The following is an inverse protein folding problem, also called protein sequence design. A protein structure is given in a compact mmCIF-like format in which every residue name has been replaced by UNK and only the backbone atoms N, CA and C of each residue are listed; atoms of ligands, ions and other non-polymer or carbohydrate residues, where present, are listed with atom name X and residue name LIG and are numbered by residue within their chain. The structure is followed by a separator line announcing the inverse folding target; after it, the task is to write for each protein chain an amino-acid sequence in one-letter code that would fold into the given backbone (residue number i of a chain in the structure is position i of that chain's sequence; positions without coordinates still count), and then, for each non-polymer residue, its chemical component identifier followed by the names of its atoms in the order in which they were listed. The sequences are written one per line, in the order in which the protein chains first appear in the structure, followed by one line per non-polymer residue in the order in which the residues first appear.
data_IF_715943393406
#
_entry.id   IF_715943393406
#
_cell.length_a   1.000
_cell.length_b   1.000
_cell.length_c   1.000
_cell.angle_alpha   90.00
_cell.angle_beta   90.00
_cell.angle_gamma   90.00
#
_symmetry.space_group_name_H-M   'P 1'
#
loop_
_entity.id
_entity.type
_entity.pdbx_description
1 polymer ?
#
# COMPACT_ATOMS: atom_id res chain seq x y z
N UNK A 1 14.40 -2.91 20.24
CA UNK A 1 14.74 -3.40 19.20
C UNK A 1 13.68 -3.24 17.59
N UNK A 2 13.96 -2.59 16.76
CA UNK A 2 12.97 -2.51 15.54
C UNK A 2 12.86 -3.19 14.39
N UNK A 3 11.71 -4.21 14.49
CA UNK A 3 11.33 -5.69 13.23
C UNK A 3 10.78 -4.94 12.30
N UNK A 4 11.35 -5.20 10.99
CA UNK A 4 10.52 -5.16 9.64
C UNK A 4 10.40 -5.37 8.93
N UNK A 5 9.08 -6.34 8.80
CA UNK A 5 8.88 -7.59 8.17
C UNK A 5 7.75 -7.07 6.81
N UNK A 6 8.84 -7.24 5.53
CA UNK A 6 7.91 -6.86 4.09
C UNK A 6 7.64 -7.90 3.07
N UNK A 7 5.90 -7.86 3.20
CA UNK A 7 5.46 -8.84 2.20
C UNK A 7 6.15 -8.50 0.66
N UNK A 8 6.75 -9.33 0.02
CA UNK A 8 6.77 -8.66 -1.48
C UNK A 8 6.36 -9.97 -2.57
N UNK A 9 5.68 -9.62 -3.76
CA UNK A 9 5.79 -10.77 -4.65
C UNK A 9 6.60 -10.47 -5.81
N UNK A 10 7.15 -11.33 -6.45
CA UNK A 10 7.96 -11.66 -7.34
C UNK A 10 7.62 -10.90 -8.61
N UNK A 11 6.00 -10.77 -8.96
CA UNK A 11 5.61 -10.06 -9.50
C UNK A 11 5.66 -8.45 -9.77
N UNK A 12 5.82 -8.55 -8.52
CA UNK A 12 5.65 -6.64 -8.45
C UNK A 12 7.23 -5.83 -8.15
N UNK A 13 8.39 -6.82 -7.59
CA UNK A 13 9.45 -6.10 -6.68
C UNK A 13 10.72 -6.86 -7.37
N UNK A 14 11.60 -5.97 -8.28
CA UNK A 14 12.82 -6.28 -8.31
C UNK A 14 13.84 -7.07 -7.34
N UNK A 15 14.80 -8.00 -7.50
CA UNK A 15 15.30 -8.69 -6.34
C UNK A 15 16.02 -7.42 -5.54
N UNK A 16 16.91 -6.79 -6.65
CA UNK A 16 18.29 -5.96 -6.62
C UNK A 16 17.61 -4.57 -6.03
N UNK A 17 16.80 -4.31 -5.93
CA UNK A 17 15.86 -2.81 -5.22
C UNK A 17 15.77 -3.77 -3.44
N UNK A 18 15.10 -4.52 -3.48
CA UNK A 18 14.63 -4.96 -2.24
C UNK A 18 16.42 -5.15 -1.60
N UNK A 19 16.66 -5.68 -2.02
CA UNK A 19 18.56 -5.81 -1.53
C UNK A 19 18.97 -4.35 -1.11
N UNK A 20 18.70 -3.47 -1.87
CA UNK A 20 19.09 -1.93 -1.85
C UNK A 20 18.46 -1.25 -0.57
N UNK A 21 17.32 -1.63 -0.63
CA UNK A 21 16.34 -1.32 0.76
C UNK A 21 16.70 -1.42 1.79
N UNK A 22 17.33 -2.92 1.63
CA UNK A 22 17.83 -3.68 3.18
C UNK A 22 18.80 -2.87 3.75
N UNK A 23 19.35 -2.65 2.88
CA UNK A 23 20.80 -2.11 3.24
C UNK A 23 20.82 -0.67 3.69
N UNK A 24 20.74 0.33 3.02
CA UNK A 24 20.46 1.40 3.23
C UNK A 24 19.50 1.48 4.73
N UNK A 25 18.17 0.97 4.62
CA UNK A 25 17.31 1.00 6.12
C UNK A 25 18.22 0.31 7.42
N UNK A 26 19.26 -0.76 6.95
CA UNK A 26 19.68 -1.60 8.10
C UNK A 26 20.95 0.02 8.28
N UNK A 27 22.20 0.55 7.07
CA UNK A 27 22.36 1.56 7.58
C UNK A 27 22.12 2.67 8.27
N UNK A 28 20.82 3.43 7.89
CA UNK A 28 20.27 4.10 8.12
C UNK A 28 20.25 4.33 9.96
N UNK A 29 19.19 3.07 10.02
CA UNK A 29 19.11 2.69 11.38
C UNK A 29 20.05 1.98 12.27
N UNK A 30 21.14 1.75 11.69
CA UNK A 30 22.65 1.73 12.55
C UNK A 30 23.21 2.98 12.97
N UNK A 31 23.34 3.79 12.20
CA UNK A 31 23.51 5.57 12.26
C UNK A 31 22.93 5.97 13.15
N UNK A 32 21.85 6.12 13.48
CA UNK A 32 20.68 6.40 14.90
C UNK A 32 21.11 5.26 15.75
N UNK A 33 21.79 4.31 15.99
CA UNK A 33 21.81 3.61 17.10
C UNK A 33 21.33 2.47 17.66
N UNK A 34 19.96 2.36 16.81
CA UNK A 34 18.91 1.57 16.93
C UNK A 34 18.54 0.14 16.66
N UNK A 35 18.56 -0.71 17.89
CA UNK A 35 18.84 -2.09 16.98
C UNK A 35 17.39 -3.14 16.43
N UNK A 36 17.91 -3.16 15.45
CA UNK A 36 16.96 -3.69 13.43
C UNK A 36 17.39 -4.93 13.22
N UNK A 37 15.96 -5.19 12.57
CA UNK A 37 16.00 -6.36 12.18
C UNK A 37 14.93 -6.21 10.53
N UNK A 38 15.41 -7.22 9.80
CA UNK A 38 14.72 -7.03 8.64
C UNK A 38 14.54 -8.38 8.01
N UNK A 39 13.29 -8.38 7.74
CA UNK A 39 12.85 -10.38 6.97
C UNK A 39 11.82 -9.77 5.89
N UNK A 40 12.11 -10.10 4.94
CA UNK A 40 11.16 -10.01 3.40
C UNK A 40 10.39 -11.72 3.51
N UNK A 41 9.35 -12.03 3.30
CA UNK A 41 8.39 -12.84 2.98
C UNK A 41 7.80 -12.73 1.52
N UNK A 42 8.18 -13.87 0.74
CA UNK A 42 7.71 -14.24 -0.71
C UNK A 42 6.48 -14.82 -0.69
N UNK A 43 5.48 -13.57 -0.61
CA UNK A 43 3.98 -13.37 -0.75
C UNK A 43 3.65 -14.89 -1.79
N UNK A 44 3.76 -15.25 -3.18
CA UNK A 44 3.44 -15.98 -3.78
C UNK A 44 3.57 -17.51 -3.40
N UNK A 45 4.32 -17.80 -2.65
CA UNK A 45 4.46 -19.28 -1.88
C UNK A 45 4.47 -19.17 -0.36
N UNK A 46 3.55 -18.17 -0.04
CA UNK A 46 3.73 -18.15 1.53
C UNK A 46 2.81 -18.65 2.06
N UNK A 47 2.89 -19.90 3.08
CA UNK A 47 1.87 -20.81 3.72
C UNK A 47 1.86 -19.46 5.04
N UNK A 48 0.43 -18.99 5.51
CA UNK A 48 0.02 -18.43 6.65
C UNK A 48 0.21 -19.04 7.95
N UNK A 49 0.54 -20.60 7.95
CA UNK A 49 0.55 -21.51 9.16
C UNK A 49 2.25 -21.44 9.27
N UNK A 50 2.80 -20.70 8.20
CA UNK A 50 4.40 -19.94 8.54
C UNK A 50 4.59 -18.70 9.48
N UNK A 51 3.53 -18.28 9.54
CA UNK A 51 3.93 -16.78 10.10
C UNK A 51 3.95 -16.66 11.62
N UNK A 52 5.38 -16.86 11.34
CA UNK A 52 5.89 -16.74 13.17
C UNK A 52 5.30 -15.24 14.32
N UNK A 53 4.36 -15.82 15.29
CA UNK A 53 3.47 -14.87 16.07
C UNK A 53 4.22 -14.19 16.70
N UNK A 54 3.86 -12.88 16.71
CA UNK A 54 4.63 -11.97 17.67
C UNK A 54 5.06 -12.07 18.98
N UNK A 55 6.00 -11.83 19.29
CA UNK A 55 6.21 -11.85 20.82
C UNK A 55 5.81 -11.37 21.68
N UNK A 56 4.76 -11.83 22.89
CA UNK A 56 3.98 -10.96 23.78
C UNK A 56 4.52 -10.00 24.09
N UNK A 57 5.69 -9.67 24.44
CA UNK A 57 6.29 -7.66 23.97
C UNK A 57 6.48 -6.94 23.09
N UNK A 58 5.84 -7.50 21.86
CA UNK A 58 5.88 -6.65 20.29
C UNK A 58 4.72 -6.25 20.42
N UNK A 59 4.92 -4.85 19.83
CA UNK A 59 3.68 -3.89 19.18
C UNK A 59 3.85 -4.14 18.30
N UNK A 60 2.67 -4.77 17.40
CA UNK A 60 2.45 -5.15 16.09
C UNK A 60 2.03 -3.77 15.36
N UNK A 61 2.63 -2.88 14.47
CA UNK A 61 2.15 -2.70 13.14
C UNK A 61 1.95 -2.54 12.20
N UNK A 62 0.70 -2.99 10.98
CA UNK A 62 0.88 -3.26 9.51
C UNK A 62 0.14 -1.66 8.65
N UNK A 63 1.32 -1.67 7.72
CA UNK A 63 0.69 -1.21 6.84
C UNK A 63 0.29 -1.51 5.53
N UNK A 64 -0.80 -1.54 4.93
CA UNK A 64 -1.30 -2.33 4.32
C UNK A 64 -2.11 -1.72 3.03
N UNK A 65 -1.58 -1.69 1.33
CA UNK A 65 -2.42 -1.15 0.51
C UNK A 65 -3.84 -1.97 0.17
N UNK A 66 -4.60 -0.99 -0.11
CA UNK A 66 -5.99 -1.23 0.02
C UNK A 66 -6.12 -0.87 -1.75
N UNK A 67 -6.99 -1.65 -3.01
CA UNK A 67 -6.87 -1.71 -3.67
C UNK A 67 -7.87 -2.83 -4.44
N UNK A 68 -7.89 -2.69 -5.78
CA UNK A 68 -8.01 -3.82 -6.87
C UNK A 68 -6.56 -4.14 -7.44
N UNK A 69 -6.07 -4.82 -6.76
CA UNK A 69 -4.87 -5.09 -7.69
C UNK A 69 -4.79 -6.91 -8.46
N UNK A 70 -4.54 -7.00 -9.47
CA UNK A 70 -4.86 -8.37 -9.99
C UNK A 70 -3.39 -9.15 -9.81
N UNK A 71 -2.33 -8.26 -9.07
CA UNK A 71 -1.28 -9.06 -8.59
C UNK A 71 -1.60 -9.31 -6.82
N UNK A 72 -1.98 -8.45 -6.58
CA UNK A 72 -2.30 -8.66 -4.86
C UNK A 72 -3.54 -9.89 -4.59
N UNK A 73 -3.56 -10.69 -3.50
CA UNK A 73 -4.65 -11.54 -2.51
C UNK A 73 -5.64 -10.61 -2.90
N UNK A 74 -6.74 -11.08 -2.49
CA UNK A 74 -8.20 -10.70 -1.81
C UNK A 74 -8.25 -9.57 -0.81
N UNK A 75 -8.29 -8.37 -0.50
CA UNK A 75 -8.46 -7.94 0.91
C UNK A 75 -8.78 -8.75 1.84
N UNK A 76 -10.01 -9.56 2.06
CA UNK A 76 -10.56 -10.25 2.89
C UNK A 76 -9.26 -11.59 3.21
N UNK A 77 -9.13 -11.84 2.58
CA UNK A 77 -7.66 -13.16 2.96
C UNK A 77 -6.81 -12.62 3.76
N UNK A 78 -6.13 -11.03 3.18
CA UNK A 78 -5.05 -10.35 3.64
C UNK A 78 -5.27 -9.77 5.41
N UNK A 79 -6.82 -9.51 5.43
CA UNK A 79 -6.81 -9.03 6.85
C UNK A 79 -6.85 -10.37 7.81
N UNK A 80 -7.42 -11.79 6.92
CA UNK A 80 -6.91 -12.91 7.99
C UNK A 80 -5.90 -13.11 8.33
N UNK A 81 -4.84 -13.12 7.67
CA UNK A 81 -3.60 -13.25 7.92
C UNK A 81 -3.10 -12.14 9.17
N UNK A 82 -3.02 -10.52 8.51
CA UNK A 82 -2.79 -9.63 9.72
C UNK A 82 -3.91 -9.75 10.91
N UNK A 83 -4.76 -10.41 11.25
CA UNK A 83 -5.32 -10.71 12.48
C UNK A 83 -4.38 -11.59 13.21
N UNK A 84 -4.04 -12.80 12.40
CA UNK A 84 -2.62 -13.33 13.33
C UNK A 84 -1.97 -12.79 13.87
N UNK A 85 -1.20 -11.42 13.25
CA UNK A 85 -0.94 -10.72 13.98
C UNK A 85 -1.10 -10.16 15.30
N UNK A 86 -2.28 -10.28 15.35
CA UNK A 86 -2.37 -9.30 16.47
C UNK A 86 -2.61 -7.50 16.75
N UNK A 87 -2.38 -7.41 15.43
CA UNK A 87 -1.51 -5.73 15.14
C UNK A 87 -2.65 -4.66 16.65
N UNK A 88 -1.77 -4.18 16.87
CA UNK A 88 -2.31 -2.60 17.59
C UNK A 88 -2.89 -1.74 16.30
N UNK A 89 -2.48 -1.46 15.11
CA UNK A 89 -3.12 -0.43 14.30
C UNK A 89 -2.69 -0.95 12.97
N UNK A 90 -3.27 -0.95 12.37
CA UNK A 90 -3.42 -1.04 10.88
C UNK A 90 -3.37 0.09 10.26
N UNK A 91 -2.76 0.77 9.24
CA UNK A 91 -2.65 1.57 8.29
C UNK A 91 -3.00 1.16 7.19
N UNK A 92 -4.81 1.80 6.83
CA UNK A 92 -5.27 1.38 5.07
C UNK A 92 -4.24 2.39 4.56
N UNK A 93 -3.93 1.81 2.95
CA UNK A 93 -3.38 3.14 2.14
C UNK A 93 -4.45 2.75 1.22
N UNK A 94 -5.29 3.73 -0.02
CA UNK A 94 -5.68 3.89 -0.52
C UNK A 94 -5.53 4.88 -1.63
N UNK A 95 -4.85 4.80 -2.42
CA UNK A 95 -4.60 5.47 -3.57
C UNK A 95 -6.11 6.50 -4.24
N UNK A 96 -7.12 6.40 -3.69
CA UNK A 96 -8.17 7.23 -4.07
C UNK A 96 -8.77 7.12 -4.98
N UNK A 97 -8.34 5.98 -5.53
CA UNK A 97 -9.47 5.40 -6.90
C UNK A 97 -10.23 4.13 -7.16
N UNK A 98 -9.86 3.45 -5.64
CA UNK A 98 -10.71 2.27 -5.58
C UNK A 98 -12.11 1.98 -5.29
N UNK A 99 -13.21 1.99 -6.01
CA UNK A 99 -14.49 1.66 -5.40
C UNK A 99 -15.27 0.40 -6.22
N UNK A 100 -14.48 -0.20 -5.34
CA UNK A 100 -15.14 -2.15 -5.43
C UNK A 100 -16.36 -2.35 -4.73
N UNK A 101 -17.17 -1.36 -4.82
CA UNK A 101 -18.74 -1.16 -3.92
C UNK A 101 -19.43 -1.01 -5.24
N UNK A 102 -18.83 -0.27 -6.36
CA UNK A 102 -19.76 -0.07 -7.61
C UNK A 102 -19.49 -1.21 -8.50
N UNK A 103 -20.29 -0.90 -9.52
CA UNK A 103 -20.49 -1.63 -10.57
C UNK A 103 -19.49 -1.22 -11.68
N UNK A 104 -19.16 -2.02 -12.22
CA UNK A 104 -17.78 -2.13 -13.29
C UNK A 104 -17.40 -0.49 -14.33
N UNK A 105 -18.57 -0.23 -14.66
CA UNK A 105 -18.38 1.10 -15.22
C UNK A 105 -18.02 2.22 -14.77
N UNK A 106 -18.59 2.17 -13.33
CA UNK A 106 -18.71 3.45 -12.46
C UNK A 106 -17.21 3.63 -12.13
N UNK A 107 -17.09 2.31 -11.56
CA UNK A 107 -15.58 2.02 -11.17
C UNK A 107 -14.54 2.20 -12.12
N UNK A 108 -14.21 2.30 -13.69
CA UNK A 108 -13.67 2.21 -14.20
C UNK A 108 -13.52 3.43 -14.44
N UNK A 109 -14.73 4.08 -14.25
CA UNK A 109 -14.75 5.97 -14.53
C UNK A 109 -14.06 6.35 -13.41
N UNK A 110 -14.31 6.07 -12.37
CA UNK A 110 -13.52 6.99 -11.12
C UNK A 110 -12.12 6.41 -11.06
N UNK A 111 -11.40 5.40 -11.87
CA UNK A 111 -10.14 4.85 -11.64
C UNK A 111 -9.68 5.97 -12.97
N UNK A 112 -10.52 5.83 -14.09
CA UNK A 112 -10.16 7.06 -14.94
C UNK A 112 -10.15 8.48 -14.61
N UNK A 113 -10.71 9.02 -14.11
CA UNK A 113 -10.78 10.50 -13.34
C UNK A 113 -9.49 10.51 -12.30
N UNK A 114 -9.18 9.83 -11.61
CA UNK A 114 -8.24 9.43 -10.49
C UNK A 114 -6.85 9.66 -11.45
N UNK A 115 -6.56 8.83 -12.16
CA UNK A 115 -5.33 8.89 -12.96
C UNK A 115 -5.64 10.69 -14.18
N UNK A 116 -6.32 10.49 -14.62
CA UNK A 116 -6.67 12.36 -15.27
C UNK A 116 -5.94 13.27 -14.21
N UNK A 117 -6.16 13.32 -12.88
CA UNK A 117 -6.16 14.17 -11.88
C UNK A 117 -4.53 13.97 -11.84
N UNK A 118 -4.32 12.69 -11.75
CA UNK A 118 -2.93 12.62 -11.46
C UNK A 118 -2.09 13.67 -12.64
N UNK A 119 -2.11 12.77 -14.27
CA UNK A 119 -1.46 13.83 -15.20
C UNK A 119 -1.66 15.11 -14.66
N UNK A 120 -3.09 15.77 -14.98
CA UNK A 120 -3.05 17.33 -14.61
C UNK A 120 -1.96 18.14 -13.30
N UNK A 121 -1.95 17.16 -12.59
CA UNK A 121 -1.03 17.48 -11.66
C UNK A 121 0.65 16.91 -11.97
N UNK A 122 1.08 16.46 -12.81
CA UNK A 122 2.50 16.07 -13.14
C UNK A 122 2.96 17.22 -14.39
N UNK A 123 1.49 17.60 -15.13
CA UNK A 123 1.72 18.76 -16.07
C UNK A 123 1.47 20.26 -14.91
N UNK A 124 1.08 20.67 -14.32
CA UNK A 124 0.75 21.26 -13.28
C UNK A 124 2.15 21.62 -11.98
N UNK A 125 2.79 20.65 -12.06
CA UNK A 125 4.24 20.99 -11.62
C UNK A 125 5.65 20.93 -12.26
N UNK A 126 5.65 21.55 -13.29
CA UNK A 126 6.32 21.32 -14.19
C UNK A 126 7.75 20.13 -14.63
N UNK A 127 6.63 19.39 -14.38
CA UNK A 127 7.53 18.19 -14.63
C UNK A 127 7.98 17.55 -16.26
N UNK A 128 9.31 17.19 -16.05
CA UNK A 128 10.18 17.73 -17.22
C UNK A 128 9.42 15.79 -18.52
N UNK A 129 9.43 16.56 -19.78
CA UNK A 129 8.62 15.71 -20.11
C UNK A 129 9.85 13.88 -20.59
N UNK A 130 10.64 13.85 -20.19
CA UNK A 130 11.11 12.38 -20.75
C UNK A 130 10.60 12.30 -18.49
N UNK A 131 10.53 12.45 -17.72
CA UNK A 131 9.88 12.20 -16.56
C UNK A 131 8.67 11.90 -16.62
N UNK A 132 7.79 12.69 -17.06
CA UNK A 132 6.52 12.96 -16.79
C UNK A 132 6.26 11.17 -17.96
N UNK A 133 6.55 11.12 -19.29
CA UNK A 133 6.47 9.78 -20.31
C UNK A 133 6.71 8.40 -19.12
N UNK A 134 8.51 8.52 -18.60
CA UNK A 134 8.27 7.22 -17.58
C UNK A 134 7.92 7.53 -16.61
N UNK A 135 6.50 8.42 -16.10
CA UNK A 135 6.03 8.31 -14.74
C UNK A 135 4.08 7.68 -15.33
N UNK A 136 3.86 8.15 -16.61
CA UNK A 136 2.71 7.64 -17.57
C UNK A 136 3.22 6.47 -17.62
N UNK A 137 4.02 5.59 -18.40
CA UNK A 137 4.99 4.51 -18.77
C UNK A 137 4.71 3.68 -17.96
N UNK A 138 5.58 3.73 -16.91
CA UNK A 138 6.17 2.93 -16.18
C UNK A 138 5.31 2.70 -14.24
N UNK A 139 4.37 3.66 -14.12
CA UNK A 139 3.38 4.13 -12.62
C UNK A 139 1.75 4.04 -13.03
N UNK A 140 1.64 4.48 -14.26
CA UNK A 140 0.29 5.21 -14.06
C UNK A 140 -0.59 3.92 -14.68
N UNK A 141 0.17 3.74 -16.53
CA UNK A 141 -0.34 3.19 -17.09
C UNK A 141 -0.87 1.42 -16.71
N UNK A 142 0.29 1.16 -15.90
CA UNK A 142 0.12 -0.16 -14.71
C UNK A 142 -0.90 -0.10 -14.02
N UNK A 143 -0.80 1.09 -13.07
CA UNK A 143 -1.92 1.06 -12.42
C UNK A 143 -3.21 1.10 -13.05
N UNK A 144 -4.07 1.42 -14.07
CA UNK A 144 -4.89 1.49 -15.01
C UNK A 144 -5.46 0.08 -15.44
N UNK A 145 -4.51 -0.97 -15.85
CA UNK A 145 -4.47 -2.34 -16.01
C UNK A 145 -4.90 -3.35 -14.82
N UNK A 146 -4.33 -2.73 -13.76
CA UNK A 146 -4.32 -3.80 -12.66
C UNK A 146 -5.58 -3.46 -11.84
N UNK A 147 -6.14 -1.57 -12.23
CA UNK A 147 -7.66 -1.65 -11.26
C UNK A 147 -8.84 -1.81 -12.36
N UNK A 148 -8.41 -2.44 -13.52
CA UNK A 148 -9.56 -2.74 -14.67
C UNK A 148 -9.66 -4.63 -14.28
N UNK A 149 -8.13 -4.90 -14.50
CA UNK A 149 -8.06 -6.11 -14.11
C UNK A 149 -8.52 -6.99 -13.19
N UNK A 150 -7.86 -5.93 -11.99
CA UNK A 150 -8.05 -6.17 -10.53
C UNK A 150 -9.56 -6.69 -10.22
N UNK A 151 -10.51 -5.88 -10.77
CA UNK A 151 -11.67 -6.21 -10.87
C UNK A 151 -12.33 -6.95 -10.97
N UNK A 152 -12.06 -7.83 -11.88
CA UNK A 152 -12.46 -8.80 -12.59
C UNK A 152 -12.28 -9.90 -11.50
N UNK A 153 -11.32 -10.42 -10.40
CA UNK A 153 -11.06 -10.98 -9.68
C UNK A 153 -11.83 -10.87 -8.16
N UNK A 154 -12.47 -9.89 -7.81
CA UNK A 154 -13.03 -9.24 -7.22
C UNK A 154 -14.69 -10.04 -6.78
N UNK A 155 -14.64 -11.21 -6.01
CA UNK A 155 -15.89 -12.44 -6.27
C UNK A 155 -16.81 -11.02 -5.54
N UNK A 156 -16.71 -10.05 -4.63
CA UNK A 156 -17.93 -9.18 -4.53
C UNK A 156 -17.65 -8.19 -4.14
N UNK A 157 -18.39 -7.00 -4.79
CA UNK A 157 -18.55 -5.50 -4.41
C UNK A 157 -18.47 -5.23 -3.21
N UNK A 158 -17.67 -4.71 -2.37
CA UNK A 158 -17.62 -4.33 -0.79
C UNK A 158 -16.63 -3.23 -0.91
N UNK A 159 -16.74 -2.04 0.06
CA UNK A 159 -15.87 -0.95 -0.05
C UNK A 159 -14.64 -1.43 1.04
N UNK A 160 -13.69 -1.20 1.12
CA UNK A 160 -12.74 -1.96 1.68
C UNK A 160 -12.46 -1.61 2.92
N UNK A 161 -13.42 -0.10 3.38
CA UNK A 161 -13.60 0.03 5.15
C UNK A 161 -14.82 -0.78 5.40
N UNK A 162 -15.49 -1.49 4.81
CA UNK A 162 -16.80 -2.40 5.24
C UNK A 162 -16.14 -3.52 5.25
N UNK A 163 -15.11 -3.68 4.54
CA UNK A 163 -14.47 -5.48 4.88
C UNK A 163 -13.80 -5.51 5.89
N UNK A 164 -13.03 -4.30 6.01
CA UNK A 164 -12.50 -4.09 8.00
C UNK A 164 -13.39 -4.27 8.80
N UNK A 165 -14.36 -3.44 8.78
CA UNK A 165 -15.19 -3.56 9.89
C UNK A 165 -16.15 -4.81 10.02
N UNK A 166 -16.04 -5.65 8.27
CA UNK A 166 -16.62 -7.11 8.41
C UNK A 166 -15.85 -7.91 9.58
N UNK A 167 -14.31 -7.87 9.18
CA UNK A 167 -13.44 -8.47 9.89
C UNK A 167 -13.03 -7.80 11.16
N UNK A 168 -14.12 -7.03 11.94
CA UNK A 168 -13.62 -7.02 13.12
C UNK A 168 -12.48 -5.94 13.74
N UNK A 169 -12.39 -5.11 12.52
CA UNK A 169 -11.37 -4.16 12.99
C UNK A 169 -12.34 -2.71 13.26
N UNK A 170 -12.26 -1.87 13.76
CA UNK A 170 -12.51 -0.37 14.07
C UNK A 170 -11.72 1.00 13.56
N UNK A 171 -12.29 1.93 12.47
CA UNK A 171 -11.85 2.55 12.45
C UNK A 171 -11.25 3.53 13.88
N UNK A 172 -9.68 3.88 13.80
CA UNK A 172 -9.51 5.16 14.67
C UNK A 172 -9.30 6.18 13.55
N UNK A 173 -9.91 7.78 14.36
CA UNK A 173 -9.09 8.89 13.57
C UNK A 173 -7.70 9.20 13.46
N UNK A 174 -7.84 9.87 12.63
CA UNK A 174 -6.67 10.27 12.47
C UNK A 174 -6.12 11.60 13.58
N UNK A 175 -5.36 11.50 14.03
CA UNK A 175 -5.07 12.88 14.89
C UNK A 175 -4.53 13.80 14.41
N UNK A 176 -4.85 15.00 14.73
CA UNK A 176 -4.70 16.89 14.59
C UNK A 176 -3.46 17.04 13.92
N UNK A 177 -2.35 16.21 14.69
CA UNK A 177 -0.72 16.71 14.04
C UNK A 177 -0.28 16.39 12.74
N UNK A 178 -0.84 14.85 12.46
CA UNK A 178 -0.80 13.94 11.41
C UNK A 178 -1.46 15.05 9.76
N UNK A 179 -2.69 15.79 9.95
CA UNK A 179 -3.29 16.60 9.51
C UNK A 179 -2.74 17.61 9.43
N UNK A 180 -1.68 18.45 10.35
CA UNK A 180 -1.20 19.65 10.35
C UNK A 180 -0.01 19.30 9.87
N UNK A 181 0.90 18.20 9.76
CA UNK A 181 2.05 17.61 9.17
C UNK A 181 1.75 17.41 7.41
N UNK A 182 0.71 17.18 6.67
CA UNK A 182 -0.15 16.91 5.82
C UNK A 182 -0.12 18.30 5.32
N UNK A 183 -0.73 19.11 5.66
CA UNK A 183 -0.17 20.38 5.64
C UNK A 183 0.88 21.10 5.03
N UNK A 184 1.42 21.42 6.15
CA UNK A 184 3.16 21.46 5.84
C UNK A 184 3.75 21.16 4.86
N UNK A 185 3.89 19.62 4.33
CA UNK A 185 4.02 19.55 3.25
C UNK A 185 3.94 19.72 1.73
N UNK A 186 2.03 19.68 1.70
CA UNK A 186 1.39 20.59 0.94
C UNK A 186 1.95 21.76 0.61
N UNK A 187 1.86 22.94 1.78
CA UNK A 187 2.96 24.01 0.97
C UNK A 187 4.38 24.29 0.72
N UNK A 188 4.60 23.03 0.84
CA UNK A 188 6.27 23.00 0.59
C UNK A 188 6.23 22.78 -1.29
N UNK A 189 5.27 22.37 -1.89
CA UNK A 189 5.28 21.52 -2.91
C UNK A 189 4.96 23.16 -3.54
N UNK A 190 5.76 24.01 -4.52
CA UNK A 190 5.21 24.82 -5.11
C UNK A 190 4.45 24.43 -6.62
N UNK A 191 3.36 24.45 -6.56
CA UNK A 191 2.26 23.67 -7.62
C UNK A 191 1.74 25.36 -8.86
#
# INVERSE_FOLDING_TARGET
MLKLTVFVSSASHNPLELHLTRENLTQFVVDLGIPFEFTNINLDVFDPAELIAPSPNEVVVVCLLVGCSARTPPLPMLLQLVKQLAPKIVVAIDHGSYRGDLPFSQHFMNCFQSCMFLLDSLDAAGTNVDAASKIERFLIQPRVEDAVLGRRKAEKAMAWRATFTSTGFAPVPLNNLAEAQADCLLKRVQV
#
